data_IF_018677675983
#
_entry.id   IF_018677675983
#
_cell.length_a   1.000
_cell.length_b   1.000
_cell.length_c   1.000
_cell.angle_alpha   90.00
_cell.angle_beta   90.00
_cell.angle_gamma   90.00
#
_symmetry.space_group_name_H-M   'P 1'
#
loop_
_entity.id
_entity.type
_entity.pdbx_description
1 polymer ?
#
# COMPACT_ATOMS: atom_id res chain seq x y z
N UNK A 1 1.81 -11.64 19.73
CA UNK A 1 2.04 -10.72 20.14
C UNK A 1 1.38 -9.49 18.55
N UNK A 2 1.87 -9.67 17.46
CA UNK A 2 1.60 -9.12 16.50
C UNK A 2 0.15 -8.75 15.96
N UNK A 3 -0.44 -10.14 15.95
CA UNK A 3 -2.00 -9.87 15.58
C UNK A 3 -2.96 -9.75 16.27
N UNK A 4 -2.26 -9.39 17.74
CA UNK A 4 -3.03 -8.69 19.17
C UNK A 4 -2.58 -7.12 18.62
N UNK A 5 -1.57 -6.44 18.18
CA UNK A 5 -1.51 -5.39 18.02
C UNK A 5 -2.43 -4.82 17.04
N UNK A 6 -2.64 -5.77 15.83
CA UNK A 6 -3.85 -5.54 14.96
C UNK A 6 -5.09 -5.88 15.16
N UNK A 7 -5.93 -6.77 15.97
CA UNK A 7 -6.83 -7.04 16.51
C UNK A 7 -7.17 -5.32 17.41
N UNK A 8 -6.18 -5.06 18.18
CA UNK A 8 -6.67 -4.11 19.09
C UNK A 8 -6.92 -2.62 18.54
N UNK A 9 -5.85 -2.38 17.06
CA UNK A 9 -5.92 -1.97 15.93
C UNK A 9 -7.36 -1.71 15.65
N UNK A 10 -7.88 -2.67 15.09
CA UNK A 10 -9.32 -2.67 14.22
C UNK A 10 -10.48 -2.81 15.33
N UNK A 11 -10.20 -2.99 16.71
CA UNK A 11 -11.07 -2.61 17.99
C UNK A 11 -11.46 -1.14 18.08
N UNK A 12 -10.10 -0.57 19.06
CA UNK A 12 -10.20 0.08 19.13
C UNK A 12 -9.51 2.13 18.71
N UNK A 13 -9.04 2.02 17.25
CA UNK A 13 -8.45 2.77 16.59
C UNK A 13 -7.04 2.93 17.37
N UNK A 14 -6.36 3.79 16.17
CA UNK A 14 -4.75 4.18 17.01
C UNK A 14 -4.85 4.76 18.10
N UNK A 15 -5.65 5.55 18.32
CA UNK A 15 -5.49 6.20 19.64
C UNK A 15 -5.86 5.34 21.22
N UNK A 16 -6.49 4.32 20.63
CA UNK A 16 -6.98 3.30 21.84
C UNK A 16 -5.77 2.40 21.73
N UNK A 17 -4.62 2.22 21.04
CA UNK A 17 -3.79 0.99 20.93
C UNK A 17 -2.84 1.57 22.26
N UNK A 18 -2.45 0.80 23.04
CA UNK A 18 -1.18 0.91 24.08
C UNK A 18 -0.63 -0.11 23.91
N UNK A 19 0.94 0.34 24.63
CA UNK A 19 1.91 -1.08 25.10
C UNK A 19 1.13 -1.58 26.47
N UNK A 20 0.65 -1.53 27.10
CA UNK A 20 -0.09 -1.90 28.28
C UNK A 20 -1.47 -2.57 28.11
N UNK A 21 -2.26 -2.45 26.73
CA UNK A 21 -3.24 -3.19 26.18
C UNK A 21 -2.88 -3.89 25.26
N UNK A 22 -1.48 -3.68 24.71
CA UNK A 22 -0.72 -4.67 23.95
C UNK A 22 -0.38 -5.90 24.90
N UNK A 23 0.25 -5.16 25.85
CA UNK A 23 0.78 -6.86 27.09
C UNK A 23 -0.71 -7.50 27.66
N UNK A 24 -1.32 -6.35 27.63
CA UNK A 24 -2.92 -7.37 28.89
C UNK A 24 -3.12 -8.17 27.80
N UNK A 25 -3.12 -7.52 26.50
CA UNK A 25 -3.97 -8.95 25.36
C UNK A 25 -3.13 -9.93 25.06
N UNK A 26 -1.89 -9.93 25.17
CA UNK A 26 -1.03 -10.53 24.49
C UNK A 26 -0.66 -11.82 25.81
N UNK A 27 -1.23 -11.13 27.01
CA UNK A 27 -0.25 -11.98 28.22
C UNK A 27 0.61 -12.43 28.49
N UNK A 28 1.58 -11.27 28.45
CA UNK A 28 2.91 -10.82 28.59
C UNK A 28 3.17 -9.75 30.04
N UNK A 29 4.53 -10.03 30.22
CA UNK A 29 4.70 -9.29 30.96
C UNK A 29 5.31 -7.82 30.36
N UNK A 30 5.02 -6.58 31.19
CA UNK A 30 5.26 -5.02 30.21
C UNK A 30 7.22 -4.87 29.91
N UNK A 31 7.82 -5.72 30.74
CA UNK A 31 9.23 -5.54 30.76
C UNK A 31 9.73 -6.31 29.28
N UNK A 32 8.46 -7.63 29.27
CA UNK A 32 9.42 -8.43 27.95
C UNK A 32 8.77 -7.30 26.89
N UNK A 33 7.69 -6.25 26.36
CA UNK A 33 7.24 -5.67 25.40
C UNK A 33 8.51 -4.88 24.96
N UNK A 34 8.59 -3.95 26.56
CA UNK A 34 9.49 -2.87 26.21
C UNK A 34 11.28 -3.48 25.79
N UNK A 35 11.17 -4.78 25.88
CA UNK A 35 12.73 -4.90 25.32
C UNK A 35 12.95 -5.21 24.21
N UNK A 36 11.52 -5.48 23.59
CA UNK A 36 11.78 -5.71 21.86
C UNK A 36 11.56 -4.47 20.98
N UNK A 37 10.16 -3.99 21.64
CA UNK A 37 9.66 -2.65 21.28
C UNK A 37 9.65 -1.47 22.09
N UNK A 38 9.96 -0.09 21.50
CA UNK A 38 10.25 1.42 22.17
C UNK A 38 9.08 1.92 22.28
N UNK A 39 8.34 1.81 21.05
CA UNK A 39 7.07 2.36 21.07
C UNK A 39 5.73 1.88 20.22
N UNK A 40 4.29 2.01 20.45
CA UNK A 40 3.12 0.93 19.65
C UNK A 40 3.32 1.08 18.43
N UNK A 41 3.98 2.14 17.83
CA UNK A 41 4.35 2.22 16.36
C UNK A 41 5.40 1.37 16.08
N UNK A 42 6.50 0.86 16.43
CA UNK A 42 7.72 -0.25 16.15
C UNK A 42 6.27 -1.70 16.37
N UNK A 43 5.80 -1.47 17.46
CA UNK A 43 4.99 -3.22 17.80
C UNK A 43 3.79 -3.02 16.33
N UNK A 44 3.21 -2.06 15.56
CA UNK A 44 2.61 -2.00 14.69
C UNK A 44 2.97 -2.00 13.33
N UNK A 45 4.29 -1.76 13.13
CA UNK A 45 5.15 -1.68 11.91
C UNK A 45 5.83 -3.31 12.20
N UNK A 46 6.39 -3.88 13.30
CA UNK A 46 6.73 -5.20 13.08
C UNK A 46 5.68 -6.25 12.33
N UNK A 47 4.11 -5.89 13.26
CA UNK A 47 2.77 -6.41 12.90
C UNK A 47 2.62 -6.35 11.62
N UNK A 48 3.03 -5.71 10.99
CA UNK A 48 2.60 -4.54 9.68
C UNK A 48 3.07 -5.11 8.55
N UNK A 49 4.75 -5.57 8.63
CA UNK A 49 5.94 -5.96 7.88
C UNK A 49 5.45 -7.61 8.08
N UNK A 50 4.93 -8.22 8.81
CA UNK A 50 4.63 -9.38 8.60
C UNK A 50 3.52 -9.98 8.15
N UNK A 51 2.81 -9.17 7.99
CA UNK A 51 1.26 -9.83 7.77
C UNK A 51 1.31 -9.02 5.88
N UNK A 52 1.70 -7.88 5.62
CA UNK A 52 2.08 -7.40 4.65
C UNK A 52 3.26 -8.26 3.07
N UNK A 53 3.84 -9.24 4.49
CA UNK A 53 4.65 -9.79 3.35
C UNK A 53 3.91 -10.61 2.19
N UNK A 54 2.53 -11.01 2.39
CA UNK A 54 2.11 -11.52 1.91
C UNK A 54 1.22 -11.27 0.16
N UNK A 55 0.84 -9.98 0.55
CA UNK A 55 -0.55 -9.59 -0.25
C UNK A 55 -0.96 -8.28 -2.04
N UNK A 56 0.38 -8.04 -1.81
CA UNK A 56 0.39 -7.32 -2.98
C UNK A 56 1.62 -7.67 -3.89
N UNK A 57 1.95 -8.85 -4.75
CA UNK A 57 2.59 -8.99 -5.96
C UNK A 57 1.38 -9.05 -7.17
N UNK A 58 2.34 -8.24 -8.20
CA UNK A 58 1.44 -7.49 -9.13
C UNK A 58 1.58 -8.64 -9.96
N UNK A 59 -0.38 -9.07 -10.34
CA UNK A 59 0.41 -9.93 -11.62
C UNK A 59 0.57 -10.16 -12.67
N UNK A 60 1.34 -10.66 -13.65
CA UNK A 60 1.84 -11.29 -14.74
C UNK A 60 1.06 -11.93 -15.89
N UNK A 61 0.08 -11.24 -16.21
CA UNK A 61 -0.71 -12.22 -17.49
C UNK A 61 -0.43 -11.64 -18.92
N UNK A 62 0.89 -10.70 -18.86
CA UNK A 62 0.87 -10.27 -20.16
C UNK A 62 0.15 -9.45 -21.11
N UNK A 63 -0.96 -8.82 -20.19
CA UNK A 63 -1.93 -8.45 -20.25
C UNK A 63 -2.11 -6.96 -19.77
N UNK A 64 -1.23 -5.63 -19.70
CA UNK A 64 -1.21 -4.50 -18.89
C UNK A 64 -2.88 -4.11 -19.02
N UNK A 65 -3.70 -3.58 -19.59
CA UNK A 65 -4.79 -3.54 -19.04
C UNK A 65 -5.83 -4.52 -17.73
N UNK A 66 -5.50 -5.97 -18.28
CA UNK A 66 -5.65 -6.81 -17.12
C UNK A 66 -4.77 -6.41 -15.70
N UNK A 67 -3.84 -6.15 -16.02
CA UNK A 67 -2.51 -6.22 -14.84
C UNK A 67 -3.09 -5.31 -14.33
N UNK A 68 -3.16 -4.15 -14.43
CA UNK A 68 -3.44 -2.82 -14.33
C UNK A 68 -4.72 -2.87 -12.94
N UNK A 69 -5.67 -2.95 -14.12
CA UNK A 69 -6.72 -3.47 -13.47
C UNK A 69 -6.80 -4.46 -11.70
N UNK A 70 -6.42 -5.32 -12.28
CA UNK A 70 -5.98 -6.64 -10.98
C UNK A 70 -5.53 -5.57 -9.53
N UNK A 71 -4.13 -5.10 -10.24
CA UNK A 71 -2.94 -4.30 -9.17
C UNK A 71 -4.22 -3.75 -8.36
N UNK A 72 -5.07 -2.31 -9.02
CA UNK A 72 -5.41 -1.26 -8.07
C UNK A 72 -6.99 -1.70 -7.93
N UNK A 73 -7.57 -3.05 -8.03
CA UNK A 73 -8.32 -3.51 -7.28
C UNK A 73 -8.13 -3.87 -5.80
N UNK A 74 -7.11 -4.63 -6.27
CA UNK A 74 -6.22 -5.62 -5.00
C UNK A 74 -5.67 -4.29 -3.80
N UNK A 75 -4.97 -3.14 -4.45
CA UNK A 75 -4.50 -2.14 -3.34
C UNK A 75 -6.01 -1.23 -3.19
N UNK A 76 -7.03 -1.28 -3.68
CA UNK A 76 -8.47 -0.61 -3.11
C UNK A 76 -8.85 -1.76 -2.02
N UNK A 77 -8.91 -3.01 -2.37
CA UNK A 77 -9.75 -3.59 -1.74
C UNK A 77 -8.71 -3.29 -0.02
N UNK A 78 -6.94 -3.50 -0.35
CA UNK A 78 -6.29 -3.68 1.04
C UNK A 78 -6.19 -2.52 1.58
N UNK A 79 -6.47 -1.25 1.28
CA UNK A 79 -6.48 0.39 2.01
C UNK A 79 -7.67 0.37 2.30
N UNK A 80 -9.01 -0.18 2.14
CA UNK A 80 -10.48 -0.02 1.68
C UNK A 80 -10.92 -1.00 3.02
N UNK A 81 -10.47 -2.57 3.08
CA UNK A 81 -11.38 -3.52 3.68
C UNK A 81 -10.62 -4.20 4.76
N UNK A 82 -8.76 -4.34 4.74
CA UNK A 82 -8.40 -5.25 5.22
C UNK A 82 -7.34 -4.55 6.19
N UNK A 83 -7.43 -5.57 7.58
CA UNK A 83 -6.46 -5.00 8.58
C UNK A 83 -5.82 -4.37 8.33
N UNK A 84 -4.43 -4.97 8.04
CA UNK A 84 -3.45 -5.01 7.69
C UNK A 84 -3.06 -3.32 6.56
N UNK A 85 -4.44 -2.64 6.01
CA UNK A 85 -4.85 -1.63 5.75
C UNK A 85 -4.50 -0.39 6.27
N UNK A 86 -5.48 -1.35 7.78
CA UNK A 86 -5.82 0.11 8.53
C UNK A 86 -4.87 0.52 9.31
N UNK A 87 -3.61 -0.70 9.47
CA UNK A 87 -2.50 -0.50 10.17
C UNK A 87 -1.76 0.79 9.23
N UNK A 88 -1.99 0.22 8.12
CA UNK A 88 -1.07 0.95 6.97
C UNK A 88 -1.33 2.73 6.95
N UNK A 89 -2.30 2.92 6.94
CA UNK A 89 -2.92 4.22 7.26
C UNK A 89 -2.55 4.99 8.24
N UNK A 90 -2.70 4.26 9.67
CA UNK A 90 -2.04 4.59 10.81
C UNK A 90 -0.66 4.68 11.03
N UNK A 91 -0.02 4.08 10.60
CA UNK A 91 1.74 4.40 10.09
C UNK A 91 1.77 5.20 9.31
N UNK A 92 1.21 5.49 7.94
CA UNK A 92 1.52 6.94 7.41
C UNK A 92 1.37 8.33 7.81
N UNK A 93 -0.31 8.06 9.41
CA UNK A 93 -0.43 9.17 10.18
C UNK A 93 1.04 9.24 10.69
N UNK A 94 1.59 8.18 11.47
CA UNK A 94 2.76 8.19 12.81
C UNK A 94 3.58 9.22 11.88
N UNK A 95 4.01 7.99 10.69
CA UNK A 95 5.14 9.31 10.21
C UNK A 95 4.97 10.45 9.86
N UNK A 96 3.69 11.12 9.53
CA UNK A 96 3.83 12.65 9.57
C UNK A 96 4.21 13.31 10.95
N UNK A 97 4.08 12.51 11.86
CA UNK A 97 4.62 13.74 13.45
C UNK A 97 6.10 12.77 14.03
N UNK A 98 6.78 11.77 13.71
CA UNK A 98 7.74 11.47 14.00
C UNK A 98 8.66 11.09 12.53
N UNK A 99 9.77 12.10 12.66
CA UNK A 99 10.69 12.00 11.39
C UNK A 99 11.57 10.67 11.66
N UNK A 100 12.04 10.35 12.66
CA UNK A 100 12.85 9.02 12.90
C UNK A 100 11.74 7.20 12.25
N UNK A 101 10.65 7.49 12.79
CA UNK A 101 9.88 6.70 12.62
C UNK A 101 9.64 6.54 10.99
N UNK A 102 9.10 7.97 10.28
CA UNK A 102 8.97 8.28 9.12
C UNK A 102 10.57 7.40 8.12
N UNK A 103 12.12 7.87 8.69
CA UNK A 103 12.71 7.41 7.97
C UNK A 103 12.48 5.89 7.94
N UNK A 104 12.41 4.84 9.28
CA UNK A 104 12.13 4.07 9.43
C UNK A 104 11.61 3.33 8.55
N UNK A 105 9.94 3.19 8.36
CA UNK A 105 8.66 3.21 7.72
C UNK A 105 9.49 2.80 6.54
N UNK A 106 9.87 3.90 5.41
CA UNK A 106 10.43 4.50 4.33
C UNK A 106 11.20 3.06 3.79
N UNK A 107 12.99 2.78 4.59
CA UNK A 107 13.13 1.74 4.60
C UNK A 107 13.42 0.69 4.30
N UNK A 108 12.19 0.50 5.28
CA UNK A 108 11.49 -1.16 6.12
C UNK A 108 10.46 -1.67 4.33
N UNK A 109 9.69 -0.87 4.34
CA UNK A 109 8.01 -0.76 3.73
C UNK A 109 8.56 -0.31 2.12
N UNK A 110 8.49 1.47 2.68
CA UNK A 110 7.66 1.92 1.21
C UNK A 110 8.66 1.94 0.15
N UNK A 111 9.77 1.88 0.37
CA UNK A 111 10.54 1.61 -0.71
C UNK A 111 10.64 0.37 -1.59
N UNK A 112 10.21 -0.50 -0.75
CA UNK A 112 9.71 -2.16 -1.37
C UNK A 112 8.20 -2.02 -1.99
N UNK A 113 7.28 -0.79 -1.46
CA UNK A 113 5.89 -0.64 -1.55
C UNK A 113 6.12 -0.40 -3.43
N UNK A 114 7.15 1.17 -3.37
CA UNK A 114 7.44 1.64 -4.96
C UNK A 114 7.32 1.00 -5.74
N UNK A 115 8.31 -0.01 -5.62
CA UNK A 115 9.49 -1.18 -6.53
C UNK A 115 7.98 -2.20 -7.04
N UNK A 116 7.16 -2.53 -6.06
CA UNK A 116 5.99 -3.49 -6.56
C UNK A 116 4.94 -2.75 -7.84
N UNK A 117 4.55 -1.00 -7.07
CA UNK A 117 3.59 -0.28 -7.70
C UNK A 117 4.22 -0.08 -8.75
N UNK A 118 5.56 0.05 -9.16
CA UNK A 118 6.21 0.12 -10.73
C UNK A 118 6.42 -1.04 -11.28
N UNK A 119 6.03 -2.25 -11.01
CA UNK A 119 6.65 -3.42 -11.67
C UNK A 119 5.11 -4.07 -12.93
N UNK A 120 4.24 -3.59 -12.55
CA UNK A 120 3.26 -3.47 -13.97
C UNK A 120 3.37 -2.98 -15.21
N UNK A 121 3.96 -1.76 -14.94
CA UNK A 121 4.35 -1.02 -15.85
C UNK A 121 5.89 -1.33 -16.67
N UNK A 122 7.27 -1.63 -15.41
CA UNK A 122 8.47 -1.92 -16.52
C UNK A 122 7.73 -3.37 -16.74
N UNK A 123 6.95 -4.34 -16.48
CA UNK A 123 7.28 -5.31 -17.42
C UNK A 123 6.62 -4.97 -18.10
N UNK A 124 5.70 -4.37 -19.20
CA UNK A 124 5.11 -3.60 -19.84
C UNK A 124 5.85 -3.04 -20.75
N UNK A 125 6.92 -2.09 -20.72
CA UNK A 125 8.02 -1.88 -21.00
C UNK A 125 9.33 -2.93 -22.03
N UNK A 126 9.19 -3.74 -20.92
CA UNK A 126 9.88 -4.78 -21.60
C UNK A 126 9.54 -5.55 -22.58
N UNK A 127 8.19 -5.60 -22.63
CA UNK A 127 7.15 -6.43 -23.75
C UNK A 127 6.98 -5.44 -25.01
N UNK A 128 7.60 -4.19 -24.65
CA UNK A 128 6.99 -3.11 -25.47
C UNK A 128 5.56 -2.80 -25.75
N UNK A 129 5.20 -2.69 -24.60
CA UNK A 129 3.67 -2.36 -24.74
C UNK A 129 3.36 -1.41 -23.93
N UNK A 130 4.68 -0.41 -24.12
CA UNK A 130 4.54 0.71 -23.27
C UNK A 130 5.86 1.45 -23.88
N UNK A 131 6.00 2.83 -23.96
CA UNK A 131 7.21 3.55 -24.54
C UNK A 131 8.36 3.40 -23.68
N UNK A 132 9.64 3.30 -24.01
CA UNK A 132 11.00 2.86 -23.35
C UNK A 132 11.18 4.12 -22.17
N UNK A 133 10.70 5.21 -22.76
CA UNK A 133 11.19 6.50 -22.11
C UNK A 133 10.03 7.10 -21.23
N UNK A 134 9.04 6.14 -21.05
CA UNK A 134 7.71 6.44 -19.99
C UNK A 134 8.50 6.95 -18.22
N UNK A 135 8.02 8.13 -17.81
CA UNK A 135 8.29 8.07 -16.68
C UNK A 135 7.28 7.73 -15.77
N UNK A 136 7.69 6.09 -15.79
CA UNK A 136 7.28 5.03 -14.66
C UNK A 136 7.15 5.82 -13.23
N UNK A 137 7.90 6.40 -12.82
CA UNK A 137 7.28 7.18 -11.52
C UNK A 137 5.96 7.85 -11.67
N UNK A 138 6.00 9.15 -12.04
CA UNK A 138 4.75 10.16 -12.64
C UNK A 138 3.67 9.10 -13.24
N UNK A 139 4.01 8.09 -13.91
CA UNK A 139 2.78 7.76 -13.69
C UNK A 139 2.17 6.46 -13.00
N UNK A 140 3.27 5.72 -12.18
CA UNK A 140 2.50 4.60 -11.31
C UNK A 140 1.71 6.05 -10.04
N UNK A 141 2.52 7.26 -9.62
CA UNK A 141 1.69 7.87 -8.90
C UNK A 141 0.36 8.54 -9.80
N UNK A 142 0.27 9.04 -10.77
CA UNK A 142 -0.92 8.87 -11.38
C UNK A 142 -1.78 7.69 -10.91
N UNK A 143 -1.43 6.83 -11.25
CA UNK A 143 -2.56 5.57 -11.35
C UNK A 143 -2.95 5.17 -9.65
N UNK A 144 -2.08 5.27 -9.06
CA UNK A 144 -2.09 4.58 -7.18
C UNK A 144 -3.08 6.17 -6.28
N UNK A 145 -2.23 6.92 -6.62
CA UNK A 145 -2.67 8.45 -5.92
C UNK A 145 -3.64 8.83 -5.35
N UNK A 146 -4.68 8.78 -6.48
CA UNK A 146 -6.13 9.15 -6.32
C UNK A 146 -6.64 8.05 -5.50
N UNK A 147 -6.17 6.57 -5.05
CA UNK A 147 -6.54 5.51 -3.97
C UNK A 147 -6.13 6.12 -2.90
N UNK A 148 -4.98 6.43 -2.65
CA UNK A 148 -4.61 7.14 -0.98
C UNK A 148 -5.19 8.63 -0.98
N UNK A 149 -5.41 9.40 -1.86
CA UNK A 149 -6.79 10.86 -1.61
C UNK A 149 -7.72 10.08 -1.15
N UNK A 150 -8.44 9.29 -1.76
CA UNK A 150 -9.85 9.14 -1.47
C UNK A 150 -9.93 8.64 -0.08
N UNK A 151 -9.02 7.76 0.46
CA UNK A 151 -9.05 7.01 1.73
C UNK A 151 -8.45 7.51 2.68
N UNK A 152 -7.12 8.56 2.35
CA UNK A 152 -6.73 9.54 3.40
C UNK A 152 -7.31 11.12 3.63
N UNK A 153 -7.93 11.38 2.75
CA UNK A 153 -8.32 12.58 2.65
C UNK A 153 -9.58 12.58 2.47
N UNK A 154 -10.73 11.87 1.88
CA UNK A 154 -11.92 12.27 1.12
C UNK A 154 -13.12 11.49 1.88
N UNK A 155 -12.25 10.37 2.35
CA UNK A 155 -13.31 9.16 3.04
C UNK A 155 -13.89 8.82 2.12
N UNK A 156 -13.93 8.82 0.59
CA UNK A 156 -14.80 8.01 -0.72
C UNK A 156 -14.51 6.56 -0.60
N UNK A 157 -15.41 5.77 -0.97
CA UNK A 157 -15.27 4.29 -1.60
C UNK A 157 -14.42 4.52 -2.91
N UNK A 158 -13.79 3.35 -3.13
CA UNK A 158 -13.03 3.28 -4.27
C UNK A 158 -13.65 1.59 -5.33
N UNK A 159 -14.55 2.40 -5.82
CA UNK A 159 -15.47 1.47 -6.75
C UNK A 159 -14.27 0.77 -7.61
N UNK A 160 -14.95 -0.36 -8.22
CA UNK A 160 -14.31 -0.46 -9.56
C UNK A 160 -14.18 -0.10 -10.83
N UNK A 161 -15.48 0.85 -10.99
CA UNK A 161 -15.12 1.82 -11.69
C UNK A 161 -14.24 2.92 -11.67
N UNK A 162 -14.04 3.21 -10.92
CA UNK A 162 -13.30 4.34 -10.64
C UNK A 162 -12.04 3.55 -10.66
N UNK A 163 -11.22 2.90 -9.84
CA UNK A 163 -10.40 1.75 -10.64
C UNK A 163 -9.78 1.47 -12.26
N UNK A 164 -11.04 1.15 -13.01
CA UNK A 164 -11.02 0.82 -14.18
C UNK A 164 -11.18 1.82 -14.67
N UNK A 165 -11.96 2.92 -14.87
CA UNK A 165 -11.96 4.67 -15.08
C UNK A 165 -9.79 5.03 -14.82
N UNK A 166 -9.40 5.17 -14.34
CA UNK A 166 -8.10 5.08 -13.88
C UNK A 166 -7.32 3.95 -15.22
N UNK A 167 -7.28 3.29 -15.37
CA UNK A 167 -6.51 2.41 -15.84
C UNK A 167 -6.81 3.08 -17.64
N UNK A 168 -8.62 3.25 -18.04
CA UNK A 168 -8.83 3.64 -19.49
C UNK A 168 -8.25 4.76 -19.80
N UNK A 169 -8.21 6.10 -18.88
CA UNK A 169 -7.54 7.13 -18.77
C UNK A 169 -5.99 6.81 -19.08
N UNK A 170 -5.26 5.65 -18.33
CA UNK A 170 -3.86 5.74 -18.59
C UNK A 170 -3.61 4.86 -19.86
N UNK A 171 -4.32 4.15 -20.42
CA UNK A 171 -4.15 3.22 -21.47
C UNK A 171 -4.81 4.12 -22.72
N UNK A 172 -5.39 4.99 -22.67
CA UNK A 172 -5.69 6.04 -23.76
C UNK A 172 -4.63 6.96 -23.88
N UNK A 173 -3.45 7.35 -23.05
CA UNK A 173 -2.48 8.46 -23.25
C UNK A 173 -1.54 7.77 -24.12
N UNK A 174 -1.06 6.53 -23.46
CA UNK A 174 -0.17 5.44 -23.71
C UNK A 174 -0.49 4.59 -25.25
N UNK A 175 -1.76 4.43 -26.04
CA UNK A 175 -2.01 3.46 -26.77
C UNK A 175 -0.94 3.90 -27.70
N UNK A 176 -0.89 2.86 -28.27
CA UNK A 176 0.28 2.62 -30.33
C UNK A 176 -0.31 3.20 -30.53
N UNK A 177 -0.11 4.88 -31.18
CA UNK A 177 -0.52 5.47 -32.47
C UNK A 177 -0.29 4.23 -33.77
N UNK A 178 -1.64 3.69 -34.32
CA UNK A 178 -1.47 3.20 -35.42
C UNK A 178 -0.89 4.14 -36.08
N UNK A 179 0.36 4.13 -36.77
CA UNK A 179 0.78 4.56 -38.18
C UNK A 179 0.09 3.93 -39.08
N UNK A 180 -1.52 5.14 -39.38
CA UNK A 180 -2.10 5.06 -40.63
C UNK A 180 -0.87 4.54 -41.71
N UNK A 181 -0.10 3.11 -42.33
CA UNK A 181 0.32 3.21 -43.55
C UNK A 181 -0.51 3.48 -44.48
N UNK A 182 -0.22 4.50 -45.53
CA UNK A 182 -0.76 4.68 -46.72
C UNK A 182 -0.26 4.13 -47.80
#
# INVERSE_FOLDING_TARGET
MLQVADGLLVEKGFAGVTMEGIAARAGVAKQTIYRWWKSKSDVLMDAFLQDAAEDLTAPDSGDIARDLRDYLRRLAWFLSESDPGAVFKALIAQAQHDPVFAQDFRSRYLDGQRRRDRLPLERAVDRGQLPADLDLAAETDQLVGPLYYRVLVTDEPISHEFTDGLVDAFLRRHKPTTRTES
#
